data_IF_404746841051
#
_entry.id   IF_404746841051
#
_cell.length_a   1.000
_cell.length_b   1.000
_cell.length_c   1.000
_cell.angle_alpha   90.00
_cell.angle_beta   90.00
_cell.angle_gamma   90.00
#
_symmetry.space_group_name_H-M   'P 1'
#
loop_
_entity.id
_entity.type
_entity.pdbx_description
1 polymer ?
#
# COMPACT_ATOMS: atom_id res chain seq x y z
N UNK A 1 -27.99 -4.08 5.89
CA UNK A 1 -26.18 -5.38 6.22
C UNK A 1 -25.30 -4.11 5.07
N UNK A 2 -24.63 -3.52 6.06
CA UNK A 2 -23.98 -2.21 5.19
C UNK A 2 -22.78 -3.13 4.62
N UNK A 3 -22.46 -3.48 3.56
CA UNK A 3 -21.28 -3.78 2.97
C UNK A 3 -20.01 -2.72 2.97
N UNK A 4 -19.22 -3.18 3.92
CA UNK A 4 -17.40 -2.67 3.67
C UNK A 4 -16.92 -2.60 2.25
N UNK A 5 -17.28 -1.98 1.36
CA UNK A 5 -16.59 -1.80 0.20
C UNK A 5 -15.20 -1.02 0.83
N UNK A 6 -13.89 -2.01 0.61
CA UNK A 6 -12.57 -1.58 0.60
C UNK A 6 -12.76 0.05 0.31
N UNK A 7 -12.55 0.78 0.74
CA UNK A 7 -12.23 2.49 0.71
C UNK A 7 -10.99 2.48 0.66
N UNK A 8 -10.26 2.87 -0.76
CA UNK A 8 -8.84 2.80 -0.97
C UNK A 8 -8.26 3.77 0.03
N UNK A 9 -7.14 3.63 0.40
CA UNK A 9 -6.21 4.47 1.54
C UNK A 9 -5.39 5.13 0.49
N UNK A 10 -5.83 6.41 0.06
CA UNK A 10 -4.82 7.27 -1.20
C UNK A 10 -4.04 8.23 0.34
N UNK A 11 -2.87 8.27 -0.45
CA UNK A 11 -1.44 8.86 -0.17
C UNK A 11 -1.57 10.83 -0.76
N UNK A 12 -1.08 11.32 0.12
CA UNK A 12 -1.23 12.87 0.17
C UNK A 12 -0.80 13.06 -1.29
N UNK A 13 0.36 12.63 -2.34
CA UNK A 13 0.13 13.23 -3.73
C UNK A 13 -1.15 12.56 -4.21
N UNK A 14 -1.55 11.40 -4.38
CA UNK A 14 -2.75 11.08 -4.89
C UNK A 14 -3.99 12.34 -4.67
N UNK A 15 -4.58 12.22 -3.23
CA UNK A 15 -5.22 13.44 -2.74
C UNK A 15 -4.65 14.70 -3.66
N UNK A 16 -3.51 15.27 -3.18
CA UNK A 16 -3.03 16.48 -3.73
C UNK A 16 -2.80 16.84 -4.97
N UNK A 17 -3.18 15.67 -5.89
CA UNK A 17 -2.33 15.96 -7.48
C UNK A 17 -1.51 16.55 -8.00
N UNK A 18 -0.21 16.77 -6.89
CA UNK A 18 0.51 17.65 -6.82
C UNK A 18 1.34 17.86 -8.02
N UNK A 19 2.13 16.49 -8.93
CA UNK A 19 2.66 15.89 -9.85
C UNK A 19 4.29 15.72 -9.25
N UNK A 20 4.13 15.60 -8.10
CA UNK A 20 5.58 15.77 -7.73
C UNK A 20 6.26 14.02 -7.52
N UNK A 21 5.19 12.99 -7.23
CA UNK A 21 5.84 11.28 -7.26
C UNK A 21 6.84 11.12 -7.96
N UNK A 22 7.43 10.27 -8.15
CA UNK A 22 8.57 9.68 -9.24
C UNK A 22 7.87 9.55 -10.24
N UNK A 23 8.30 9.87 -11.42
CA UNK A 23 7.97 10.47 -12.45
C UNK A 23 6.57 11.35 -12.88
N UNK A 24 6.35 12.28 -12.02
CA UNK A 24 5.25 12.93 -11.90
C UNK A 24 5.67 14.45 -12.95
N UNK A 25 4.75 14.64 -13.62
CA UNK A 25 4.60 16.12 -14.37
C UNK A 25 5.57 17.30 -14.10
N UNK A 26 5.71 17.66 -12.47
CA UNK A 26 6.52 18.75 -11.88
C UNK A 26 7.75 18.26 -11.22
N UNK A 27 8.28 17.08 -11.58
CA UNK A 27 9.52 16.68 -11.02
C UNK A 27 10.52 17.18 -11.78
N UNK A 28 10.89 17.60 -13.03
CA UNK A 28 11.81 18.20 -13.69
C UNK A 28 11.81 19.78 -13.55
N UNK A 29 10.92 20.25 -12.63
CA UNK A 29 10.60 21.97 -12.61
C UNK A 29 10.88 21.71 -10.98
N UNK A 30 10.78 21.13 -9.86
CA UNK A 30 10.31 21.15 -8.71
C UNK A 30 10.80 19.80 -8.22
N UNK A 31 11.64 18.97 -8.14
CA UNK A 31 12.18 17.98 -7.86
C UNK A 31 11.34 16.83 -7.30
N UNK A 32 11.62 15.44 -7.04
CA UNK A 32 10.60 14.34 -6.63
C UNK A 32 10.31 14.77 -5.23
N UNK A 33 9.09 14.51 -4.53
CA UNK A 33 8.59 14.70 -3.31
C UNK A 33 9.03 14.10 -2.44
N UNK A 34 9.99 14.39 -0.95
CA UNK A 34 10.60 13.99 -0.13
C UNK A 34 9.75 12.56 0.58
N UNK A 35 8.66 13.25 0.20
CA UNK A 35 7.30 12.15 0.97
C UNK A 35 7.33 11.09 0.18
N UNK A 36 7.61 10.76 -0.60
CA UNK A 36 7.72 9.53 -1.96
C UNK A 36 8.35 8.43 -1.40
N UNK A 37 9.93 9.02 -1.07
CA UNK A 37 10.92 8.19 -0.97
C UNK A 37 11.20 8.32 0.81
N UNK A 38 10.48 8.35 1.46
CA UNK A 38 10.41 8.44 2.86
C UNK A 38 10.24 6.93 3.47
N UNK A 39 11.12 5.67 3.25
CA UNK A 39 10.88 4.50 3.11
C UNK A 39 10.53 4.35 4.47
N UNK A 40 11.13 4.82 5.43
CA UNK A 40 11.07 4.34 6.88
C UNK A 40 9.59 4.69 7.89
N UNK A 41 8.42 5.48 7.12
CA UNK A 41 6.97 5.59 7.57
C UNK A 41 5.88 4.97 6.25
N UNK A 42 6.98 3.71 5.96
CA UNK A 42 5.55 2.80 5.28
C UNK A 42 5.17 2.12 6.09
N UNK A 43 3.81 1.95 5.64
CA UNK A 43 2.59 1.69 6.55
C UNK A 43 2.22 2.33 7.51
N UNK A 44 2.81 3.43 8.02
CA UNK A 44 1.90 3.84 9.25
C UNK A 44 0.61 4.38 8.18
N UNK A 45 -0.62 4.69 9.11
CA UNK A 45 -1.67 5.21 9.01
C UNK A 45 -2.28 4.15 7.56
N UNK A 46 -1.31 3.08 7.13
CA UNK A 46 -1.86 2.08 6.15
C UNK A 46 -1.37 2.69 4.57
N UNK A 47 -0.52 3.53 4.84
CA UNK A 47 0.43 4.76 3.52
C UNK A 47 1.11 3.79 2.77
N UNK A 48 1.74 4.38 1.95
CA UNK A 48 3.53 4.12 1.08
C UNK A 48 3.87 5.12 1.50
N UNK A 49 5.21 4.87 2.10
CA UNK A 49 6.14 5.62 2.86
C UNK A 49 5.45 6.24 3.44
N UNK A 50 6.32 7.77 3.80
CA UNK A 50 5.00 8.66 4.05
C UNK A 50 4.36 9.37 3.59
N UNK A 51 3.02 8.68 3.04
CA UNK A 51 2.33 9.50 2.15
C UNK A 51 0.67 9.50 2.62
N UNK A 52 0.52 8.70 4.02
CA UNK A 52 -0.12 9.24 4.95
C UNK A 52 0.16 9.52 6.23
N UNK A 53 1.20 10.65 6.41
CA UNK A 53 2.75 10.98 7.05
C UNK A 53 3.37 11.87 6.84
N UNK A 54 2.54 12.80 5.18
CA UNK A 54 3.38 13.89 4.98
C UNK A 54 3.87 14.99 5.42
N UNK A 55 2.90 15.14 6.99
CA UNK A 55 3.51 16.45 7.71
C UNK A 55 4.58 16.23 8.66
N UNK A 56 5.20 15.06 9.03
CA UNK A 56 6.33 14.87 9.33
C UNK A 56 7.54 14.69 8.67
N UNK A 57 7.28 14.89 7.39
CA UNK A 57 8.49 15.65 6.26
C UNK A 57 8.50 16.78 5.76
N UNK A 58 10.00 16.92 6.05
CA UNK A 58 10.40 18.67 5.69
C UNK A 58 10.51 18.60 4.17
N UNK A 59 10.18 20.32 3.81
CA UNK A 59 10.44 19.66 1.91
C UNK A 59 9.36 19.39 1.15
N UNK A 60 7.80 19.20 2.12
CA UNK A 60 7.19 18.74 1.75
C UNK A 60 6.46 20.24 0.85
N UNK A 61 5.37 19.94 -0.06
CA UNK A 61 4.99 21.25 -0.69
C UNK A 61 3.12 21.78 -0.21
N UNK A 62 2.43 23.01 0.91
CA UNK A 62 1.60 23.21 1.22
C UNK A 62 1.24 24.02 0.20
N UNK A 63 -0.45 24.08 -0.24
CA UNK A 63 -0.65 25.44 -1.07
C UNK A 63 0.25 26.13 -2.18
N UNK A 64 1.08 25.27 -2.87
CA UNK A 64 1.88 25.81 -3.36
C UNK A 64 3.57 26.33 -2.99
N UNK A 65 3.65 26.00 -1.62
CA UNK A 65 5.14 26.98 -1.22
C UNK A 65 5.32 25.74 -0.67
N UNK A 66 7.06 25.53 -0.42
CA UNK A 66 7.83 24.81 0.20
C UNK A 66 8.25 25.10 1.62
N UNK A 67 6.83 23.52 2.36
CA UNK A 67 6.81 23.67 3.74
C UNK A 67 7.96 23.37 4.18
N UNK A 68 8.30 24.31 5.22
CA UNK A 68 9.60 24.24 6.47
C UNK A 68 9.57 22.94 7.35
N UNK A 69 10.30 22.89 8.51
CA UNK A 69 10.38 21.86 9.36
C UNK A 69 9.23 21.76 10.35
N UNK A 70 9.16 20.51 10.75
CA UNK A 70 7.78 20.01 11.70
C UNK A 70 7.25 20.98 12.60
N UNK A 71 8.70 22.12 13.09
CA UNK A 71 8.22 22.84 14.05
C UNK A 71 7.05 23.90 13.80
N UNK A 72 7.71 24.57 12.62
CA UNK A 72 6.82 25.61 12.01
C UNK A 72 5.59 25.37 11.35
N UNK A 73 5.01 24.34 10.86
CA UNK A 73 4.04 24.08 10.05
C UNK A 73 3.02 23.24 10.45
N UNK A 74 2.86 22.61 12.07
CA UNK A 74 1.83 22.00 12.60
C UNK A 74 0.69 22.60 12.18
N UNK A 75 0.45 23.88 12.35
CA UNK A 75 -0.70 24.74 12.69
C UNK A 75 -1.16 24.65 11.27
N UNK A 76 -0.32 24.24 10.28
CA UNK A 76 -1.47 24.57 8.62
C UNK A 76 -1.95 23.33 8.51
N UNK A 77 -1.12 21.90 8.87
CA UNK A 77 -1.66 20.59 8.80
C UNK A 77 -2.87 20.42 9.08
N UNK A 78 -3.40 21.17 10.63
CA UNK A 78 -4.43 21.00 11.01
C UNK A 78 -5.73 21.70 10.00
N UNK A 79 -5.53 22.58 9.03
CA UNK A 79 -6.39 23.18 8.57
C UNK A 79 -6.65 22.35 6.91
N UNK A 80 -5.57 21.13 7.08
CA UNK A 80 -5.21 20.46 5.58
C UNK A 80 -6.54 19.53 5.49
N UNK A 81 -7.03 19.42 4.48
CA UNK A 81 -8.43 18.54 4.54
C UNK A 81 -7.72 16.95 4.66
N UNK A 82 -6.43 16.59 3.48
CA UNK A 82 -6.02 15.32 3.62
C UNK A 82 -5.47 14.92 5.06
N UNK A 83 -4.63 15.67 5.68
CA UNK A 83 -4.48 15.66 7.23
C UNK A 83 -6.07 15.49 8.19
N UNK A 84 -6.72 16.11 7.78
CA UNK A 84 -8.25 15.96 8.84
C UNK A 84 -8.62 14.49 8.41
N UNK A 85 -8.96 14.09 6.71
CA UNK A 85 -9.49 12.99 6.71
C UNK A 85 -8.37 11.70 7.25
N UNK A 86 -7.31 11.77 7.06
CA UNK A 86 -6.11 10.98 7.86
C UNK A 86 -6.14 10.69 9.50
N UNK A 87 -6.77 11.98 10.30
CA UNK A 87 -7.22 11.85 11.35
C UNK A 87 -8.23 11.24 11.81
N UNK A 88 -9.61 11.41 10.80
CA UNK A 88 -10.49 11.19 11.26
C UNK A 88 -10.83 9.56 10.89
N UNK A 89 -10.19 8.87 9.82
CA UNK A 89 -10.16 7.57 9.77
C UNK A 89 -9.23 6.67 10.41
N UNK A 90 -8.39 7.68 10.70
CA UNK A 90 -7.32 6.62 12.02
C UNK A 90 -7.72 6.70 13.67
N UNK A 91 -8.70 7.35 13.72
CA UNK A 91 -8.88 7.52 15.33
C UNK A 91 -9.51 6.54 15.87
N UNK A 92 -10.44 5.46 14.97
CA UNK A 92 -10.92 4.16 15.03
C UNK A 92 -10.46 3.06 14.95
N UNK A 93 -8.85 3.03 14.30
CA UNK A 93 -8.01 1.51 13.93
C UNK A 93 -7.67 0.92 14.98
N UNK A 94 -7.23 0.18 14.98
CA UNK A 94 -6.22 -0.50 15.98
C UNK A 94 -5.03 -0.14 16.34
N UNK A 95 -4.44 0.99 15.56
CA UNK A 95 -3.17 1.17 15.78
C UNK A 95 -3.14 2.68 16.09
N UNK A 96 -4.88 3.21 15.97
CA UNK A 96 -4.66 4.80 15.86
C UNK A 96 -4.20 5.93 15.10
N UNK A 97 -5.13 7.38 15.44
CA UNK A 97 -3.65 8.40 14.74
C UNK A 97 -2.51 8.48 15.87
N UNK A 98 -1.72 8.65 14.91
CA UNK A 98 -0.53 10.11 15.25
C UNK A 98 0.51 10.69 14.80
N UNK A 99 0.28 12.02 15.27
CA UNK A 99 0.30 13.53 14.82
C UNK A 99 2.28 13.45 14.61
N UNK A 100 2.95 12.71 15.16
CA UNK A 100 4.32 12.79 16.00
C UNK A 100 5.06 11.50 15.37
N UNK A 101 6.26 12.03 15.03
CA UNK A 101 7.39 10.74 14.22
C UNK A 101 7.40 10.03 15.11
N UNK A 102 8.09 9.84 16.40
CA UNK A 102 8.11 8.88 17.59
C UNK A 102 6.93 8.20 18.19
N UNK A 103 5.41 9.00 17.56
CA UNK A 103 4.02 7.93 17.65
C UNK A 103 4.32 7.17 16.70
N UNK A 104 4.62 7.46 15.48
CA UNK A 104 4.34 6.72 14.01
C UNK A 104 5.28 5.35 14.22
N UNK A 105 6.76 5.99 14.61
CA UNK A 105 7.62 4.85 14.75
C UNK A 105 7.11 3.88 15.55
N UNK A 106 6.63 4.02 17.15
CA UNK A 106 6.24 3.43 17.86
C UNK A 106 4.57 1.87 16.83
N UNK A 107 4.29 3.12 16.52
CA UNK A 107 2.78 2.26 15.51
C UNK A 107 3.35 1.08 14.85
N UNK A 108 4.91 1.67 13.93
CA UNK A 108 5.54 0.58 13.27
C UNK A 108 6.40 -0.66 13.72
N UNK A 109 6.89 -0.13 14.99
CA UNK A 109 7.19 -1.44 16.17
C UNK A 109 6.38 -2.20 16.36
N UNK A 110 5.26 -1.60 16.61
CA UNK A 110 4.06 -2.84 16.79
C UNK A 110 3.83 -3.73 15.87
N UNK A 111 3.47 -3.17 14.20
CA UNK A 111 3.20 -3.65 13.13
C UNK A 111 3.79 -4.47 13.19
N UNK A 112 5.28 -4.10 13.24
CA UNK A 112 6.69 -5.52 12.80
C UNK A 112 6.63 -6.82 14.16
N UNK A 113 6.41 -6.23 15.47
CA UNK A 113 6.16 -7.04 16.90
C UNK A 113 4.85 -8.42 16.05
N UNK A 114 3.76 -7.48 15.83
CA UNK A 114 2.57 -8.50 15.62
C UNK A 114 2.89 -9.30 14.05
N UNK A 115 3.59 -8.82 13.28
CA UNK A 115 4.02 -9.48 12.28
C UNK A 115 5.24 -10.63 12.75
N UNK A 116 5.97 -10.29 13.24
CA UNK A 116 7.31 -11.49 13.97
C UNK A 116 6.21 -12.75 15.01
N UNK A 117 5.68 -12.03 15.57
CA UNK A 117 4.35 -13.17 16.34
C UNK A 117 3.79 -14.00 15.26
N UNK A 118 2.85 -13.15 14.47
CA UNK A 118 2.31 -13.88 13.32
C UNK A 118 3.04 -14.99 12.79
N UNK A 119 4.35 -14.67 11.91
CA UNK A 119 5.46 -15.65 11.58
C UNK A 119 5.30 -16.63 12.79
N UNK A 120 6.22 -16.52 13.84
CA UNK A 120 6.24 -17.93 15.38
C UNK A 120 4.83 -18.57 15.53
N UNK A 121 3.87 -17.78 14.81
CA UNK A 121 2.59 -18.90 15.84
C UNK A 121 2.31 -19.41 14.41
N UNK A 122 2.47 -19.12 13.53
CA UNK A 122 2.05 -19.80 11.98
C UNK A 122 0.50 -19.78 11.35
N UNK A 123 0.29 -18.33 11.90
CA UNK A 123 -0.78 -17.57 12.05
C UNK A 123 -0.56 -16.22 10.64
N UNK A 124 -0.59 -16.36 9.37
CA UNK A 124 -0.14 -15.22 8.73
C UNK A 124 -1.59 -14.69 8.94
N UNK A 125 -1.03 -13.11 8.83
CA UNK A 125 -2.43 -12.23 9.46
C UNK A 125 -3.26 -12.02 8.11
N UNK A 126 -4.65 -11.36 8.12
CA UNK A 126 -5.87 -11.35 7.59
C UNK A 126 -5.18 -9.86 6.56
N UNK A 127 -4.36 -8.98 7.43
CA UNK A 127 -4.03 -7.75 7.24
C UNK A 127 -2.85 -7.96 5.39
N UNK A 128 -2.03 -8.98 5.69
CA UNK A 128 -1.19 -9.33 4.94
C UNK A 128 -2.09 -10.19 3.64
N UNK A 129 -2.91 -10.80 3.72
CA UNK A 129 -3.78 -11.54 2.95
C UNK A 129 -4.04 -9.99 1.92
N UNK A 130 -4.71 -9.55 2.36
CA UNK A 130 -5.59 -8.09 1.44
C UNK A 130 -4.22 -7.42 0.27
N UNK A 131 -3.51 -6.99 1.27
CA UNK A 131 -2.30 -6.64 0.79
C UNK A 131 -1.19 -7.79 -0.20
N UNK A 132 -1.39 -8.88 0.24
CA UNK A 132 -1.04 -9.89 -1.05
C UNK A 132 -2.13 -10.12 -2.11
N UNK A 133 -3.69 -10.03 -2.39
CA UNK A 133 -4.40 -9.62 -2.79
C UNK A 133 -4.24 -8.69 -3.74
N UNK A 134 -4.22 -7.73 -2.99
CA UNK A 134 -3.89 -6.55 -4.00
C UNK A 134 -2.77 -6.02 -4.72
N UNK A 135 -1.58 -6.84 -4.24
CA UNK A 135 -0.51 -6.74 -5.41
C UNK A 135 -0.51 -7.89 -6.06
N UNK A 136 -1.19 -8.89 -5.77
CA UNK A 136 -1.62 -10.28 -7.01
C UNK A 136 -2.20 -9.60 -8.34
N UNK A 137 -3.38 -8.74 -7.77
CA UNK A 137 -4.44 -8.50 -8.48
C UNK A 137 -3.79 -7.37 -9.62
N UNK A 138 -2.98 -6.47 -8.89
CA UNK A 138 -2.40 -5.56 -9.88
C UNK A 138 -1.12 -6.23 -10.64
N UNK A 139 -0.12 -7.40 -10.13
CA UNK A 139 0.80 -7.94 -11.23
C UNK A 139 -0.58 -9.02 -12.36
N UNK A 140 -1.78 -9.18 -11.91
CA UNK A 140 -1.71 -9.67 -12.91
C UNK A 140 -2.81 -9.17 -14.45
N UNK A 141 -3.36 -7.92 -13.72
CA UNK A 141 -4.16 -6.87 -14.89
C UNK A 141 -2.97 -6.14 -15.75
N UNK A 142 -1.51 -5.87 -15.09
CA UNK A 142 -0.25 -5.55 -15.76
C UNK A 142 0.33 -6.38 -16.93
N UNK A 143 0.10 -7.84 -16.39
CA UNK A 143 0.70 -8.95 -17.19
C UNK A 143 -0.79 -9.17 -18.39
N UNK A 144 -1.88 -9.47 -18.34
CA UNK A 144 -3.12 -9.91 -18.75
C UNK A 144 -3.67 -8.80 -19.65
N UNK A 145 -3.56 -7.42 -19.49
CA UNK A 145 -4.44 -6.30 -20.08
C UNK A 145 -5.77 -7.06 -19.79
N UNK A 146 -6.76 -6.29 -20.52
CA UNK A 146 -8.03 -5.96 -20.65
C UNK A 146 -9.20 -7.22 -19.84
N UNK A 147 -8.20 -8.12 -19.51
CA UNK A 147 -9.53 -9.24 -19.35
C UNK A 147 -8.80 -10.18 -18.39
N UNK A 148 -8.87 -9.59 -17.15
CA UNK A 148 -7.90 -10.61 -15.98
C UNK A 148 -9.57 -10.95 -14.95
N UNK A 149 -10.47 -10.50 -15.50
CA UNK A 149 -11.33 -10.71 -13.94
C UNK A 149 -12.26 -12.01 -14.21
N UNK A 150 -11.86 -12.63 -14.95
CA UNK A 150 -12.33 -14.48 -14.95
C UNK A 150 -11.24 -15.27 -14.08
N UNK A 151 -10.09 -14.56 -13.62
CA UNK A 151 -9.34 -15.66 -13.14
C UNK A 151 -8.93 -14.59 -11.74
N UNK A 152 -9.33 -13.57 -11.63
CA UNK A 152 -9.00 -12.27 -10.42
C UNK A 152 -10.03 -13.02 -9.23
N UNK A 153 -11.09 -13.25 -9.64
CA UNK A 153 -11.86 -13.99 -8.55
C UNK A 153 -11.08 -14.89 -7.69
N UNK A 154 -10.70 -16.14 -8.81
CA UNK A 154 -9.71 -17.50 -7.89
C UNK A 154 -9.00 -16.66 -6.77
N UNK A 155 -8.31 -15.41 -6.72
CA UNK A 155 -7.45 -14.78 -5.57
C UNK A 155 -8.50 -14.77 -4.43
N UNK A 156 -10.13 -14.67 -4.07
CA UNK A 156 -10.87 -14.63 -3.38
C UNK A 156 -10.47 -15.51 -2.12
N UNK A 157 -10.24 -16.69 -2.89
CA UNK A 157 -9.79 -18.16 -2.31
C UNK A 157 -8.41 -18.04 -1.69
N UNK A 158 -7.54 -17.12 -1.73
CA UNK A 158 -6.53 -16.83 -0.78
C UNK A 158 -6.47 -17.16 0.64
N UNK A 159 -5.06 -17.86 0.82
CA UNK A 159 -4.75 -18.23 2.30
C UNK A 159 -3.80 -17.86 3.06
N UNK A 160 -3.36 -17.57 4.26
CA UNK A 160 -2.36 -17.35 4.72
C UNK A 160 -0.96 -18.63 5.35
N UNK A 161 -1.63 -19.53 4.01
CA UNK A 161 -0.51 -20.85 4.00
C UNK A 161 0.34 -20.51 2.98
N UNK A 162 1.55 -20.36 2.80
CA UNK A 162 2.19 -20.05 1.63
C UNK A 162 1.80 -21.24 0.75
N UNK A 163 2.50 -22.71 0.95
CA UNK A 163 1.90 -24.03 0.01
C UNK A 163 0.56 -23.70 -0.75
N UNK A 164 -0.73 -23.42 0.08
CA UNK A 164 -2.19 -23.49 -0.35
C UNK A 164 -2.19 -21.94 -1.22
N UNK A 165 -1.66 -20.83 -1.12
CA UNK A 165 -1.19 -19.70 -2.27
C UNK A 165 -0.79 -20.06 -2.89
N UNK A 166 0.24 -21.11 -3.04
CA UNK A 166 1.10 -21.06 -4.31
C UNK A 166 0.12 -22.39 -5.59
N UNK A 167 -0.10 -23.29 -4.90
CA UNK A 167 -1.21 -24.28 -5.60
C UNK A 167 -2.10 -23.26 -6.36
N UNK A 168 -2.73 -22.27 -5.45
CA UNK A 168 -3.81 -21.42 -6.28
C UNK A 168 -3.47 -20.68 -7.12
N UNK A 169 -2.03 -19.94 -7.00
CA UNK A 169 -1.47 -19.50 -8.11
C UNK A 169 -0.82 -20.48 -9.41
N UNK A 170 -0.86 -21.33 -9.07
CA UNK A 170 -0.42 -22.47 -10.16
C UNK A 170 -1.70 -22.66 -10.75
N UNK A 171 -2.82 -23.07 -9.88
CA UNK A 171 -3.98 -23.14 -10.76
C UNK A 171 -4.21 -21.77 -11.81
N UNK A 172 -4.17 -20.95 -11.07
CA UNK A 172 -4.56 -19.49 -12.11
C UNK A 172 -3.57 -19.51 -13.56
N UNK A 173 -2.50 -19.89 -13.24
CA UNK A 173 -1.60 -20.03 -14.41
C UNK A 173 -2.02 -20.98 -15.60
N UNK A 174 -2.51 -21.97 -14.86
CA UNK A 174 -3.21 -23.34 -15.67
C UNK A 174 -4.30 -23.21 -16.80
N UNK A 175 -5.15 -22.55 -15.56
CA UNK A 175 -6.52 -21.96 -16.61
C UNK A 175 -6.31 -20.47 -17.57
N UNK A 176 -5.03 -19.77 -17.32
CA UNK A 176 -4.62 -19.02 -18.41
C UNK A 176 -3.89 -19.27 -19.45
N UNK A 177 -3.10 -20.35 -19.25
CA UNK A 177 -2.47 -20.89 -20.41
C UNK A 177 -3.58 -21.52 -21.43
N UNK A 178 -4.50 -22.73 -20.34
CA UNK A 178 -5.82 -23.18 -21.28
C UNK A 178 -6.49 -21.96 -21.87
N UNK A 179 -6.43 -20.42 -21.76
CA UNK A 179 -7.65 -19.58 -22.26
C UNK A 179 -7.19 -18.69 -22.65
N UNK A 180 -5.94 -18.44 -22.47
CA UNK A 180 -5.32 -16.87 -23.47
C UNK A 180 -4.12 -17.25 -24.08
N UNK A 181 -3.46 -17.65 -23.40
CA UNK A 181 -1.75 -17.61 -23.84
C UNK A 181 -0.14 -17.90 -22.82
N UNK A 182 -0.08 -19.30 -23.37
CA UNK A 182 0.82 -19.60 -22.43
C UNK A 182 2.30 -18.98 -22.46
N UNK A 183 2.67 -17.99 -23.29
CA UNK A 183 3.53 -17.13 -22.73
C UNK A 183 3.30 -15.89 -21.14
N UNK A 184 2.16 -15.65 -21.79
CA UNK A 184 1.97 -14.79 -20.33
C UNK A 184 1.39 -15.48 -19.26
N UNK A 185 1.31 -16.74 -19.47
CA UNK A 185 0.58 -17.66 -17.90
C UNK A 185 2.34 -18.47 -17.12
N UNK A 186 3.45 -18.74 -18.08
CA UNK A 186 4.48 -18.58 -17.38
C UNK A 186 4.88 -17.26 -16.82
N UNK A 187 4.88 -16.27 -17.66
CA UNK A 187 5.70 -14.16 -16.78
C UNK A 187 4.87 -14.50 -16.00
N UNK A 188 3.54 -14.50 -16.04
CA UNK A 188 2.70 -14.41 -14.85
C UNK A 188 2.86 -15.25 -13.94
N UNK A 189 3.03 -16.70 -13.39
CA UNK A 189 3.31 -17.19 -12.61
C UNK A 189 4.60 -17.03 -11.28
N UNK A 190 5.85 -16.24 -12.45
CA UNK A 190 6.81 -16.51 -11.84
C UNK A 190 6.68 -14.87 -11.09
N UNK A 191 6.23 -14.03 -11.42
CA UNK A 191 5.82 -12.40 -11.18
C UNK A 191 4.78 -13.25 -9.69
N UNK A 192 3.93 -13.72 -9.67
CA UNK A 192 2.97 -13.78 -8.51
C UNK A 192 3.85 -14.56 -7.55
N UNK A 193 4.62 -15.52 -7.62
CA UNK A 193 5.28 -16.77 -6.85
C UNK A 193 6.36 -15.22 -6.25
N UNK A 194 6.44 -14.67 -7.06
CA UNK A 194 7.67 -13.45 -5.93
C UNK A 194 7.09 -12.64 -5.29
N UNK A 195 5.96 -12.44 -5.88
CA UNK A 195 4.64 -11.58 -4.75
C UNK A 195 4.51 -12.62 -3.39
N UNK A 196 3.79 -13.42 -3.98
CA UNK A 196 4.10 -14.35 -2.56
C UNK A 196 5.07 -15.06 -1.67
N UNK A 197 6.35 -15.30 -2.15
CA UNK A 197 7.34 -14.97 -1.19
C UNK A 197 7.84 -13.76 -0.60
N UNK A 198 7.14 -12.51 -1.35
CA UNK A 198 7.75 -11.05 -0.35
C UNK A 198 6.44 -11.06 1.01
N UNK A 199 5.70 -11.99 0.87
CA UNK A 199 4.73 -11.73 1.76
C UNK A 199 4.46 -12.84 2.96
N UNK A 200 4.96 -14.16 2.25
CA UNK A 200 4.16 -15.41 2.84
C UNK A 200 5.94 -16.15 3.20
#
# INVERSE_FOLDING_TARGET
MRGEGTVSRVNCWEFKQCGRQPGGEKVEELGVCPVTEARKLHGVHGGVNAGRACWIVAGTMCGGKVAGTFAQELGNCWKCDFYSSVRSRENDATLGFSGSRLGMERSIDKLVQVDHLAQITGIGKVHNLEALRGELTRTARYILGGKPDIFLKDLENLSARKSSTVSLVRHISRKIHLLLDDRKAGVLEEAMLRVVDKYL
#
